data_IF_876282357381
#
_entry.id   IF_876282357381
#
_cell.length_a   1.000
_cell.length_b   1.000
_cell.length_c   1.000
_cell.angle_alpha   90.00
_cell.angle_beta   90.00
_cell.angle_gamma   90.00
#
_symmetry.space_group_name_H-M   'P 1'
#
loop_
_entity.id
_entity.type
_entity.pdbx_description
1 polymer ?
#
# COMPACT_ATOMS: atom_id res chain seq x y z
N UNK A 1 -5.26 -0.96 -0.97
CA UNK A 1 -4.77 -0.56 0.73
C UNK A 1 -4.15 0.38 0.48
N UNK A 2 -3.87 1.75 1.30
CA UNK A 2 -3.15 2.50 1.36
C UNK A 2 -2.10 1.92 2.92
N UNK A 3 -0.83 2.20 2.26
CA UNK A 3 -0.10 2.39 3.01
C UNK A 3 1.71 3.23 3.13
N UNK A 4 1.66 3.65 3.94
CA UNK A 4 3.33 4.66 4.16
C UNK A 4 4.26 3.77 4.63
N UNK A 5 5.45 3.68 4.40
CA UNK A 5 6.26 3.12 4.51
C UNK A 5 7.89 3.46 4.65
N UNK A 6 8.50 3.86 5.73
CA UNK A 6 9.69 3.84 6.14
C UNK A 6 10.57 3.09 6.09
N UNK A 7 12.11 3.38 5.56
CA UNK A 7 12.82 2.55 5.75
C UNK A 7 14.23 3.09 6.90
N UNK A 8 14.40 2.05 7.54
CA UNK A 8 15.09 1.90 8.61
C UNK A 8 16.43 1.74 8.74
N UNK A 9 17.91 2.72 9.02
CA UNK A 9 19.12 2.60 9.03
C UNK A 9 19.79 1.01 8.58
N UNK A 10 19.26 0.09 9.18
CA UNK A 10 19.71 -1.41 8.83
C UNK A 10 18.64 -1.96 8.04
N UNK A 11 18.14 -1.02 6.92
CA UNK A 11 17.11 -1.44 5.71
C UNK A 11 16.49 -2.44 5.94
N UNK A 12 15.60 -2.22 7.09
CA UNK A 12 14.09 -2.77 7.28
C UNK A 12 13.15 -2.02 6.81
N UNK A 13 11.90 -2.24 6.94
CA UNK A 13 10.88 -1.13 5.91
C UNK A 13 9.65 -0.88 7.38
N UNK A 14 9.35 -0.04 7.97
CA UNK A 14 8.41 0.00 8.69
C UNK A 14 7.12 0.77 7.98
N UNK A 15 5.85 -0.53 8.24
CA UNK A 15 4.53 0.16 7.34
C UNK A 15 3.60 0.25 8.12
N UNK A 16 3.30 1.18 8.21
CA UNK A 16 1.41 2.11 8.38
C UNK A 16 0.59 2.16 7.17
N UNK A 17 -0.37 0.88 8.05
CA UNK A 17 -1.93 0.94 7.45
C UNK A 17 -2.68 2.42 7.94
N UNK A 18 -3.28 2.49 6.52
CA UNK A 18 -3.79 4.14 6.20
C UNK A 18 -5.06 3.67 7.55
N UNK A 19 -5.37 4.94 8.63
CA UNK A 19 -6.31 4.36 9.07
C UNK A 19 -5.82 3.90 10.59
N UNK A 20 -4.32 3.29 10.78
CA UNK A 20 -4.03 3.11 12.14
C UNK A 20 -2.84 4.01 12.40
N UNK A 21 -2.31 3.63 14.06
CA UNK A 21 -1.11 4.58 14.33
C UNK A 21 -0.02 3.35 14.43
N UNK A 22 -0.20 2.61 14.21
CA UNK A 22 0.67 1.06 14.40
C UNK A 22 1.35 0.96 13.04
N UNK A 23 2.47 0.29 13.37
CA UNK A 23 3.45 0.00 11.97
C UNK A 23 3.58 -1.39 12.53
N UNK A 24 4.12 -2.14 11.44
CA UNK A 24 4.54 -3.47 11.76
C UNK A 24 6.02 -3.33 10.74
N UNK A 25 7.07 -4.16 11.35
CA UNK A 25 8.69 -4.03 10.60
C UNK A 25 8.96 -5.36 9.85
N UNK A 26 9.04 -5.16 9.01
CA UNK A 26 9.17 -5.66 7.73
C UNK A 26 10.87 -5.79 7.37
N UNK A 27 11.05 -6.97 7.32
CA UNK A 27 12.46 -7.20 6.68
C UNK A 27 12.48 -7.22 4.61
N UNK A 28 13.43 -6.74 4.21
CA UNK A 28 13.30 -6.29 2.62
C UNK A 28 13.06 -7.40 2.10
N UNK A 29 12.82 -8.86 2.09
CA UNK A 29 12.16 -9.79 1.18
C UNK A 29 10.95 -9.81 1.59
N UNK A 30 10.30 -9.66 2.85
CA UNK A 30 8.74 -9.80 2.98
C UNK A 30 8.46 -8.42 2.30
N UNK A 31 9.28 -7.19 2.59
CA UNK A 31 8.15 -6.02 2.23
C UNK A 31 8.13 -6.37 0.53
N UNK A 32 8.90 -6.54 -0.24
CA UNK A 32 8.94 -6.82 -1.77
C UNK A 32 8.26 -7.58 -2.35
N UNK A 33 7.96 -8.82 -1.24
CA UNK A 33 6.88 -10.17 -1.14
C UNK A 33 5.58 -9.21 -1.78
N UNK A 34 5.31 -9.01 -0.40
CA UNK A 34 4.03 -8.01 -0.07
C UNK A 34 3.44 -7.03 -0.65
N UNK A 35 4.56 -6.06 -0.87
CA UNK A 35 4.50 -4.84 -1.72
C UNK A 35 5.21 -4.84 -3.18
N UNK A 36 4.59 -6.09 -3.81
CA UNK A 36 5.53 -6.22 -5.26
C UNK A 36 5.57 -5.42 -6.04
N UNK A 37 4.14 -4.00 -6.44
CA UNK A 37 4.27 -3.20 -7.00
C UNK A 37 4.82 -2.24 -6.52
N UNK A 38 5.48 -2.16 -5.31
CA UNK A 38 6.77 -0.93 -4.78
C UNK A 38 7.94 -0.90 -5.46
N UNK A 39 8.93 0.06 -6.34
CA UNK A 39 9.46 -0.31 -6.91
C UNK A 39 11.08 -0.18 -6.16
N UNK A 40 11.66 -1.30 -6.26
CA UNK A 40 12.71 -1.28 -5.13
C UNK A 40 13.69 0.38 -5.23
N UNK A 41 13.64 1.07 -5.68
CA UNK A 41 13.75 2.69 -6.03
C UNK A 41 12.94 3.47 -5.47
N UNK A 42 12.74 3.60 -5.16
CA UNK A 42 10.76 4.68 -4.26
C UNK A 42 11.40 4.58 -3.06
N UNK A 43 11.91 5.81 -2.93
CA UNK A 43 12.14 6.49 -1.99
C UNK A 43 10.74 6.62 -0.70
N UNK A 44 9.68 6.92 -1.38
CA UNK A 44 8.26 7.32 -0.92
C UNK A 44 7.38 6.85 -1.81
N UNK A 45 6.51 5.45 -1.25
CA UNK A 45 5.59 4.62 -2.74
C UNK A 45 4.10 4.90 -1.83
N UNK A 46 3.41 5.52 -3.01
CA UNK A 46 1.85 5.38 -2.64
C UNK A 46 1.92 4.40 -3.63
N UNK A 47 1.08 3.21 -3.46
CA UNK A 47 0.39 2.14 -4.42
C UNK A 47 -1.00 2.34 -4.72
N UNK A 48 -0.75 3.11 -6.16
CA UNK A 48 -2.26 3.81 -6.75
C UNK A 48 -2.82 2.74 -6.81
N UNK A 49 -3.87 2.23 -6.99
CA UNK A 49 -4.91 1.44 -6.83
C UNK A 49 -5.66 1.85 -8.59
N UNK A 50 -5.57 0.91 -9.71
CA UNK A 50 -6.04 1.08 -10.94
C UNK A 50 -8.14 1.42 -10.59
N UNK A 51 -8.32 2.02 -11.65
CA UNK A 51 -10.15 2.05 -11.52
C UNK A 51 -11.02 0.88 -12.04
N UNK A 52 -9.91 0.14 -12.46
CA UNK A 52 -10.37 -1.35 -12.82
C UNK A 52 -10.35 -2.10 -11.35
N UNK A 53 -9.26 -1.52 -11.08
CA UNK A 53 -8.56 -2.83 -9.86
C UNK A 53 -9.95 -2.35 -8.75
N UNK A 54 -9.92 -1.09 -8.98
CA UNK A 54 -10.97 -0.42 -7.26
C UNK A 54 -12.57 -0.94 -8.40
N UNK A 55 -13.32 -0.87 -9.16
CA UNK A 55 -14.35 -1.52 -9.53
C UNK A 55 -14.59 -2.96 -9.28
N UNK A 56 -13.70 -3.40 -9.29
CA UNK A 56 -13.90 -4.99 -9.18
C UNK A 56 -13.98 -5.27 -8.10
N UNK A 57 -13.06 -4.57 -6.81
CA UNK A 57 -13.21 -4.38 -5.58
C UNK A 57 -13.96 -4.38 -4.73
N UNK A 58 -14.90 -2.98 -5.55
CA UNK A 58 -15.83 -2.59 -4.98
C UNK A 58 -17.68 -2.30 -5.83
N UNK A 59 -17.31 -2.73 -6.54
CA UNK A 59 -18.21 -3.85 -7.58
C UNK A 59 -20.28 -2.14 -7.35
N UNK A 60 -20.09 -2.17 -8.60
CA UNK A 60 -21.10 -0.99 -8.69
C UNK A 60 -22.43 -0.38 -8.26
N UNK A 61 -22.06 0.60 -7.12
CA UNK A 61 -23.13 0.89 -6.01
C UNK A 61 -23.93 1.81 -7.70
N UNK A 62 -25.38 1.38 -7.50
CA UNK A 62 -26.08 1.81 -8.86
C UNK A 62 -26.34 3.48 -8.22
N UNK A 63 -26.15 4.02 -8.91
CA UNK A 63 -26.73 5.54 -9.01
C UNK A 63 -28.18 5.65 -9.03
N UNK A 64 -28.56 6.06 -8.16
CA UNK A 64 -29.61 7.30 -7.76
C UNK A 64 -29.11 8.83 -7.83
N UNK A 65 -29.76 9.24 -9.34
CA UNK A 65 -29.91 11.05 -9.18
C UNK A 65 -30.37 12.17 -8.73
N UNK A 66 -29.72 13.04 -8.10
CA UNK A 66 -29.64 14.71 -7.93
C UNK A 66 -30.06 14.79 -6.41
#
# INVERSE_FOLDING_TARGET
>A
MQVRYVRTIVGWFNVYPAGTDHYVNLKPEDFFTLLSQVSRQARSGCGEISVTMALELFGEQEVMPA
#
